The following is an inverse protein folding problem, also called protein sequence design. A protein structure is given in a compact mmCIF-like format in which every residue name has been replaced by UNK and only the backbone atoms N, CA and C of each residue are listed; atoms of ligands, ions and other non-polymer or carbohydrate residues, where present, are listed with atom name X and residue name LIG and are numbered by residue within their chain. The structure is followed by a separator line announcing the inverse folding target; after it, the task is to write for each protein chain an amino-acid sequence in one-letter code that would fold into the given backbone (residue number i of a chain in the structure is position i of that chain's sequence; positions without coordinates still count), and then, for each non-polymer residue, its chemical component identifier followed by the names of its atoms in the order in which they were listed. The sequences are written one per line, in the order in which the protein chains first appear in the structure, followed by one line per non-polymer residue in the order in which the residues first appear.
data_IF_572243301986
#
_entry.id   IF_572243301986
#
_cell.length_a   1.000
_cell.length_b   1.000
_cell.length_c   1.000
_cell.angle_alpha   90.00
_cell.angle_beta   90.00
_cell.angle_gamma   90.00
#
_symmetry.space_group_name_H-M   'P 1'
#
loop_
_entity.id
_entity.type
_entity.pdbx_description
1 polymer ?
#
# COMPACT_ATOMS: atom_id res chain seq x y z
N UNK A 1 3.01 -10.66 -25.73
CA UNK A 1 2.10 -10.62 -24.18
C UNK A 1 3.12 -10.00 -23.24
N UNK A 2 2.62 -8.72 -23.09
CA UNK A 2 3.38 -8.10 -21.62
C UNK A 2 2.79 -9.32 -20.35
N UNK A 3 3.67 -9.17 -19.81
CA UNK A 3 3.19 -9.80 -18.16
C UNK A 3 2.50 -8.94 -17.68
N UNK A 4 1.93 -9.10 -16.91
CA UNK A 4 1.11 -8.13 -15.29
C UNK A 4 2.37 -7.48 -14.93
N UNK A 5 2.28 -6.45 -14.91
CA UNK A 5 3.68 -5.77 -13.83
C UNK A 5 2.60 -5.58 -12.67
N UNK A 6 3.94 -5.49 -11.31
CA UNK A 6 3.71 -5.87 -9.87
C UNK A 6 4.39 -4.13 -9.44
N UNK A 7 3.09 -3.63 -9.18
CA UNK A 7 3.68 -2.89 -8.21
C UNK A 7 3.31 -2.50 -6.54
N UNK A 8 4.10 -1.83 -5.96
CA UNK A 8 4.56 -1.85 -4.77
C UNK A 8 4.13 -0.21 -4.15
N UNK A 9 3.70 -0.62 -2.86
CA UNK A 9 3.85 0.92 -2.39
C UNK A 9 3.62 0.43 -0.56
N UNK A 10 5.29 1.06 0.10
CA UNK A 10 4.83 1.49 1.31
C UNK A 10 4.11 2.46 1.63
N UNK A 11 3.31 2.32 3.27
CA UNK A 11 3.12 3.40 3.63
C UNK A 11 2.89 3.08 5.27
N UNK A 12 2.96 4.18 6.06
CA UNK A 12 3.14 4.05 7.71
C UNK A 12 1.43 3.87 7.96
N UNK A 13 1.16 3.34 8.71
CA UNK A 13 -0.69 3.35 9.29
C UNK A 13 -1.15 2.91 10.78
N UNK A 14 -2.00 3.45 11.23
CA UNK A 14 -2.02 2.79 12.52
C UNK A 14 -2.81 1.89 12.22
N UNK A 15 -2.32 0.81 13.92
CA UNK A 15 -3.36 -0.63 14.15
C UNK A 15 -4.73 -0.45 13.80
N UNK A 16 -5.63 0.66 14.11
CA UNK A 16 -6.46 0.36 14.16
C UNK A 16 -7.21 0.73 12.22
N UNK A 17 -6.34 1.84 12.03
CA UNK A 17 -6.82 1.84 10.46
C UNK A 17 -6.93 0.85 9.78
N UNK A 18 -5.48 -0.50 10.15
CA UNK A 18 -5.16 -1.83 9.51
C UNK A 18 -6.20 -2.61 9.88
N UNK A 19 -6.96 -2.83 11.08
CA UNK A 19 -7.86 -3.31 11.33
C UNK A 19 -9.16 -2.91 10.83
N UNK A 20 -9.05 -2.17 10.26
CA UNK A 20 -10.27 -1.90 9.73
C UNK A 20 -9.99 -1.61 8.08
N UNK A 21 -9.44 -1.46 7.67
CA UNK A 21 -8.79 -1.96 6.56
C UNK A 21 -9.43 -3.56 6.18
N UNK A 22 -8.41 -4.46 7.33
CA UNK A 22 -8.99 -6.14 7.30
C UNK A 22 -10.12 -6.46 7.23
N UNK A 23 -11.07 -5.46 8.19
CA UNK A 23 -12.45 -5.92 8.09
C UNK A 23 -13.28 -5.30 6.93
N UNK A 24 -12.59 -4.58 6.40
CA UNK A 24 -13.58 -3.81 5.20
C UNK A 24 -13.86 -5.02 4.32
N UNK A 25 -14.71 -5.20 3.54
CA UNK A 25 -15.37 -5.72 2.46
C UNK A 25 -14.53 -5.50 1.21
N UNK A 26 -13.70 -6.83 0.58
CA UNK A 26 -12.79 -6.70 -0.76
C UNK A 26 -11.45 -5.78 0.17
N UNK A 27 -11.30 -5.32 0.99
CA UNK A 27 -10.36 -4.70 1.63
C UNK A 27 -9.78 -3.60 0.66
N UNK A 28 -10.61 -2.19 0.40
CA UNK A 28 -10.68 -1.63 -0.54
C UNK A 28 -9.91 -0.54 0.64
N UNK A 29 -8.96 0.77 -0.19
CA UNK A 29 -8.62 1.62 0.01
C UNK A 29 -8.56 2.89 -0.75
N UNK A 30 -9.34 3.65 -0.03
CA UNK A 30 -9.61 5.18 -1.01
C UNK A 30 -8.57 6.01 -0.38
N UNK A 31 -7.91 6.72 -1.35
CA UNK A 31 -6.74 7.75 -1.05
C UNK A 31 -7.13 8.58 -1.23
N UNK A 32 -6.88 9.98 -0.60
CA UNK A 32 -7.41 11.15 -1.04
C UNK A 32 -6.05 12.16 -1.54
N UNK A 33 -5.31 11.44 -1.85
CA UNK A 33 -3.80 11.69 -2.32
C UNK A 33 -3.10 11.15 -3.38
N UNK A 34 -2.51 11.32 -3.80
CA UNK A 34 -1.85 10.93 -5.38
C UNK A 34 -1.16 9.56 -4.62
N UNK A 35 -1.04 8.63 -5.90
CA UNK A 35 -0.74 7.46 -5.12
C UNK A 35 0.13 6.81 -5.76
N UNK A 36 1.64 6.92 -5.25
CA UNK A 36 2.77 6.90 -5.62
C UNK A 36 2.99 5.07 -5.38
N UNK A 37 3.75 4.77 -6.33
CA UNK A 37 3.97 3.25 -6.56
C UNK A 37 5.14 2.97 -6.99
N UNK A 38 5.99 2.02 -6.88
CA UNK A 38 7.38 1.47 -7.29
C UNK A 38 7.53 -0.29 -8.12
N UNK A 39 7.77 -1.07 -8.78
CA UNK A 39 8.22 -1.70 -9.21
C UNK A 39 8.98 -2.89 -8.71
N UNK A 40 10.04 -1.93 -7.87
CA UNK A 40 11.14 -2.51 -6.41
C UNK A 40 10.04 -2.37 -5.39
N UNK A 41 10.34 -3.62 -4.58
CA UNK A 41 9.60 -3.62 -3.34
C UNK A 41 10.45 -3.27 -1.79
N UNK A 42 12.13 -3.15 -2.50
CA UNK A 42 12.72 -2.49 -1.13
C UNK A 42 12.49 -0.75 -1.25
N UNK A 43 12.93 -0.69 -2.33
CA UNK A 43 11.97 0.75 -2.27
C UNK A 43 11.43 1.40 -2.42
N UNK A 44 10.01 0.37 -2.15
CA UNK A 44 8.70 0.99 -1.31
C UNK A 44 8.90 0.46 0.10
N UNK A 45 9.67 -0.77 0.47
CA UNK A 45 9.96 -0.84 2.25
C UNK A 45 10.02 0.63 2.93
N UNK A 46 11.28 1.35 2.06
CA UNK A 46 11.68 2.63 2.45
C UNK A 46 10.73 3.65 3.26
N UNK A 47 9.59 3.71 2.53
CA UNK A 47 8.41 4.39 2.21
C UNK A 47 7.34 4.21 3.46
N UNK A 48 7.18 2.44 4.45
CA UNK A 48 6.62 2.14 4.87
C UNK A 48 6.52 2.25 6.57
N UNK A 49 8.26 3.33 6.68
CA UNK A 49 8.10 3.76 8.31
C UNK A 49 9.12 2.76 9.33
N UNK A 50 9.27 3.25 10.03
CA UNK A 50 9.86 2.21 10.60
C UNK A 50 9.26 1.81 11.94
N UNK A 51 7.69 1.70 12.07
CA UNK A 51 7.17 0.66 12.52
C UNK A 51 6.94 0.52 14.14
N UNK A 52 7.60 2.03 14.73
CA UNK A 52 8.44 1.81 16.24
C UNK A 52 7.04 1.60 16.45
N UNK A 53 7.13 0.22 18.02
CA UNK A 53 5.73 -0.32 18.92
C UNK A 53 5.10 0.81 19.71
N UNK A 54 6.08 2.02 19.79
CA UNK A 54 5.65 2.88 20.80
C UNK A 54 4.54 3.81 20.23
N UNK A 55 4.31 3.87 18.68
CA UNK A 55 3.72 4.81 17.89
C UNK A 55 2.44 4.88 17.77
N UNK A 56 2.01 3.21 17.63
CA UNK A 56 0.99 2.53 17.67
C UNK A 56 0.66 2.78 15.69
N UNK A 57 1.67 2.82 15.37
CA UNK A 57 1.57 2.84 13.59
C UNK A 57 2.45 1.44 13.09
N UNK A 58 2.10 0.68 12.43
CA UNK A 58 2.57 -0.40 11.98
C UNK A 58 2.82 0.23 9.94
N UNK A 59 3.93 -0.70 9.87
CA UNK A 59 4.76 -0.49 8.55
C UNK A 59 3.86 -1.55 7.15
N UNK A 60 3.16 -0.35 6.68
CA UNK A 60 2.68 -1.73 5.42
C UNK A 60 3.01 -1.82 4.21
N UNK A 61 3.45 -2.97 3.16
CA UNK A 61 3.79 -2.87 1.70
C UNK A 61 2.44 -3.61 0.93
N UNK A 62 1.88 -2.65 0.96
CA UNK A 62 0.43 -3.33 -0.92
C UNK A 62 1.77 -3.69 -1.84
N UNK A 63 1.19 -4.18 -2.33
CA UNK A 63 1.09 -5.27 -3.80
C UNK A 63 0.15 -5.47 -4.53
N UNK A 64 0.12 -5.03 -5.76
CA UNK A 64 -1.00 -4.81 -6.91
C UNK A 64 -0.90 -5.10 -8.46
N UNK A 65 -1.42 -6.45 -8.92
CA UNK A 65 -0.78 -6.38 -10.34
C UNK A 65 -1.98 -5.40 -11.04
N UNK A 66 -1.41 -4.61 -12.05
CA UNK A 66 -1.85 -3.43 -12.75
C UNK A 66 -2.03 -4.15 -14.01
N UNK A 67 -3.32 -4.46 -14.08
CA UNK A 67 -4.03 -4.46 -15.77
C UNK A 67 -4.21 -3.03 -15.93
N UNK A 68 -3.64 -2.27 -16.88
CA UNK A 68 -4.30 -1.21 -17.22
C UNK A 68 -5.82 -0.18 -16.74
N UNK A 69 -6.05 0.50 -16.10
CA UNK A 69 -7.28 0.89 -16.20
C UNK A 69 -6.77 2.57 -15.30
N UNK A 70 -6.73 3.19 -16.34
CA UNK A 70 -6.78 5.11 -15.97
C UNK A 70 -7.96 5.34 -16.44
N UNK A 71 -8.73 5.50 -15.48
CA UNK A 71 -10.12 6.00 -16.07
C UNK A 71 -9.65 7.73 -15.33
N UNK A 72 -10.01 8.49 -16.72
CA UNK A 72 -9.54 9.90 -16.57
C UNK A 72 -10.78 10.15 -16.49
#
# INVERSE_FOLDING_TARGET
LRLPMTLYRGQSMTTEEFDALQRSTNQLISVNTFLSTTTDREAASIFSGEGSSYSGLISVVYSKFWLIQIVI
#
